data_IF_264723187467
#
_entry.id   IF_264723187467
#
_cell.length_a   1.000
_cell.length_b   1.000
_cell.length_c   1.000
_cell.angle_alpha   90.00
_cell.angle_beta   90.00
_cell.angle_gamma   90.00
#
_symmetry.space_group_name_H-M   'P 1'
#
loop_
_entity.id
_entity.type
_entity.pdbx_description
1 polymer ?
#
# COMPACT_ATOMS: atom_id res chain seq x y z
N UNK A 1 5.28 1.71 0.39
CA UNK A 1 6.01 1.84 1.70
C UNK A 1 7.28 0.50 0.98
N UNK A 2 7.98 0.84 2.03
CA UNK A 2 9.61 0.04 1.91
C UNK A 2 10.47 0.64 0.60
N UNK A 3 9.98 1.03 -0.42
CA UNK A 3 11.44 1.04 -1.21
C UNK A 3 11.83 2.41 -0.73
N UNK A 4 13.78 2.34 -0.96
CA UNK A 4 14.13 2.87 -0.60
C UNK A 4 14.05 4.73 -0.87
N UNK A 5 13.85 5.18 -2.13
CA UNK A 5 13.27 6.53 -2.47
C UNK A 5 14.75 6.97 -2.64
N UNK A 6 15.87 6.01 -3.23
CA UNK A 6 17.20 6.77 -3.60
C UNK A 6 17.15 8.06 -4.49
N UNK A 7 17.58 9.19 -3.50
CA UNK A 7 17.46 10.51 -4.31
C UNK A 7 15.90 10.49 -5.13
N UNK A 8 15.22 9.67 -5.01
CA UNK A 8 13.91 10.25 -5.19
C UNK A 8 12.70 10.48 -4.35
N UNK A 9 13.00 10.69 -3.67
CA UNK A 9 12.26 11.86 -1.84
C UNK A 9 10.72 12.44 -2.80
N UNK A 10 10.97 12.72 -3.85
CA UNK A 10 9.88 13.41 -4.01
C UNK A 10 8.40 12.46 -4.47
N UNK A 11 8.98 11.34 -4.83
CA UNK A 11 8.06 10.23 -5.28
C UNK A 11 7.44 9.63 -4.21
N UNK A 12 7.73 9.95 -3.00
CA UNK A 12 7.69 8.53 -1.72
C UNK A 12 6.21 8.90 -1.37
N UNK A 13 5.24 9.79 -1.36
CA UNK A 13 3.85 9.80 -1.00
C UNK A 13 2.89 10.53 -0.24
N UNK A 14 4.17 11.20 1.04
CA UNK A 14 3.27 11.50 2.47
C UNK A 14 2.74 12.56 1.94
N UNK A 15 1.92 12.96 2.19
CA UNK A 15 0.50 13.95 1.87
C UNK A 15 1.55 15.43 3.18
N UNK A 16 2.29 16.19 2.71
CA UNK A 16 2.31 17.35 3.51
C UNK A 16 3.89 17.37 4.16
N UNK A 17 4.39 16.31 3.35
CA UNK A 17 6.09 15.97 4.15
C UNK A 17 6.73 15.85 2.67
N UNK A 18 6.58 15.02 1.68
CA UNK A 18 7.19 15.05 0.10
C UNK A 18 6.74 15.64 -1.07
N UNK A 19 5.00 16.08 -0.85
CA UNK A 19 4.33 16.31 -1.80
C UNK A 19 2.58 17.10 -0.96
N UNK A 20 2.46 17.61 -2.07
CA UNK A 20 0.64 18.09 -1.81
C UNK A 20 -0.12 17.05 -2.00
N UNK A 21 -1.61 17.17 -1.56
CA UNK A 21 -2.58 16.09 -1.86
C UNK A 21 -2.61 16.27 -3.33
N UNK A 22 -2.96 15.72 -4.15
CA UNK A 22 -3.37 15.18 -5.49
C UNK A 22 -4.77 15.26 -5.44
N UNK A 23 -5.20 16.65 -5.93
CA UNK A 23 -6.50 17.14 -5.87
C UNK A 23 -7.38 16.46 -6.64
N UNK A 24 -8.71 16.50 -6.52
CA UNK A 24 -9.46 15.74 -7.72
C UNK A 24 -9.25 16.34 -9.50
N UNK A 25 -9.66 16.00 -10.38
CA UNK A 25 -9.25 15.98 -11.51
C UNK A 25 -7.49 16.27 -11.91
N UNK A 26 -6.82 16.09 -11.00
CA UNK A 26 -5.20 15.91 -11.20
C UNK A 26 -4.74 14.70 -11.53
N UNK A 27 -3.73 14.73 -11.85
CA UNK A 27 -2.53 13.76 -11.98
C UNK A 27 -1.18 13.75 -11.65
N UNK A 28 -0.81 13.26 -11.26
CA UNK A 28 1.16 13.12 -10.57
C UNK A 28 1.62 11.52 -10.99
N UNK A 29 2.59 11.67 -11.54
CA UNK A 29 3.24 10.84 -11.93
C UNK A 29 4.87 10.66 -10.93
N UNK A 30 4.65 9.02 -10.25
CA UNK A 30 5.54 8.37 -9.37
C UNK A 30 6.41 8.33 -10.35
N UNK A 31 7.83 8.15 -9.93
CA UNK A 31 9.60 7.97 -10.80
C UNK A 31 10.50 7.59 -9.80
N UNK A 32 11.30 6.39 -9.82
CA UNK A 32 11.85 6.01 -8.50
C UNK A 32 12.06 4.40 -9.67
N UNK A 33 13.97 4.26 -9.12
CA UNK A 33 14.83 3.57 -9.42
C UNK A 33 14.46 2.47 -8.12
N UNK A 34 14.35 1.20 -8.31
CA UNK A 34 14.66 -0.21 -8.11
C UNK A 34 16.24 -0.46 -7.71
N UNK A 35 16.78 0.30 -6.44
CA UNK A 35 18.02 -0.29 -6.40
C UNK A 35 18.60 -1.30 -5.35
N UNK A 36 18.77 -2.11 -5.47
CA UNK A 36 19.17 -3.82 -4.41
C UNK A 36 18.18 -3.82 -3.61
N UNK A 37 17.13 -4.02 -3.92
CA UNK A 37 15.43 -4.66 -3.38
C UNK A 37 15.16 -5.60 -4.08
N UNK A 38 14.22 -6.89 -3.21
CA UNK A 38 13.36 -7.77 -4.10
C UNK A 38 12.99 -7.89 -2.98
N UNK A 39 11.58 -8.72 -3.14
CA UNK A 39 10.44 -9.51 -2.41
C UNK A 39 9.04 -8.92 -2.27
N UNK A 40 8.88 -8.79 -1.46
CA UNK A 40 7.03 -8.23 -1.28
C UNK A 40 6.88 -7.24 -0.39
N UNK A 41 6.68 -5.88 -1.06
CA UNK A 41 6.29 -5.04 -0.21
C UNK A 41 5.08 -4.12 -0.61
N UNK A 42 4.27 -3.22 0.03
CA UNK A 42 3.05 -2.47 -0.06
C UNK A 42 3.23 -1.35 -0.95
N UNK A 43 2.02 -1.14 -1.68
CA UNK A 43 1.58 0.69 -2.27
C UNK A 43 0.59 1.21 -1.53
N UNK A 44 0.28 1.97 -0.97
CA UNK A 44 -1.05 2.69 -0.18
C UNK A 44 -1.20 4.24 -0.69
N UNK A 45 -2.31 4.72 -0.51
CA UNK A 45 -2.54 6.04 -0.17
C UNK A 45 -1.82 6.52 0.98
N UNK A 46 -1.50 7.65 0.84
CA UNK A 46 -0.87 8.36 2.02
C UNK A 46 -1.35 9.52 2.34
N UNK A 47 -2.71 9.87 2.21
CA UNK A 47 -3.50 11.12 2.55
C UNK A 47 -4.37 10.42 3.43
N UNK A 48 -4.69 10.68 4.80
CA UNK A 48 -5.80 10.47 5.79
C UNK A 48 -6.08 9.45 5.76
N UNK A 49 -7.10 8.30 6.16
CA UNK A 49 -7.92 7.09 6.78
C UNK A 49 -7.34 6.54 4.70
N UNK A 50 -7.53 6.84 3.76
CA UNK A 50 -7.86 6.26 2.20
C UNK A 50 -6.87 5.31 1.95
N UNK A 51 -5.96 4.96 2.67
CA UNK A 51 -4.87 3.37 3.34
C UNK A 51 -5.87 2.26 3.08
N UNK A 52 -7.00 2.41 3.69
CA UNK A 52 -7.87 1.44 3.97
C UNK A 52 -8.95 0.92 2.94
N UNK A 53 -8.50 1.77 2.01
CA UNK A 53 -9.33 1.15 0.03
C UNK A 53 -8.42 0.86 -0.65
N UNK A 54 -7.87 2.30 -0.41
CA UNK A 54 -6.69 2.41 -1.62
C UNK A 54 -5.18 1.96 -1.29
N UNK A 55 -4.89 0.52 -1.48
CA UNK A 55 -3.51 -0.02 -1.52
C UNK A 55 -3.66 -1.28 -2.59
N UNK A 56 -2.54 -1.78 -2.61
CA UNK A 56 -1.91 -3.25 -3.24
C UNK A 56 -0.76 -3.66 -3.10
N UNK A 57 -0.50 -5.32 -3.13
CA UNK A 57 0.75 -5.25 -3.19
C UNK A 57 1.45 -4.68 -4.15
N UNK A 58 2.86 -4.55 -4.04
CA UNK A 58 4.15 -4.58 -4.33
C UNK A 58 5.26 -5.54 -4.68
N UNK A 59 5.42 -6.00 -6.07
CA UNK A 59 6.13 -7.55 -5.89
C UNK A 59 7.35 -7.08 -6.72
N UNK A 60 8.73 -7.80 -6.06
CA UNK A 60 9.69 -6.87 -6.96
C UNK A 60 10.44 -8.51 -7.14
N UNK A 61 10.45 -8.97 -7.92
CA UNK A 61 10.94 -10.12 -8.14
C UNK A 61 12.60 -10.20 -8.59
N UNK A 62 13.28 -11.36 -7.68
CA UNK A 62 14.58 -11.44 -7.89
C UNK A 62 15.32 -11.42 -9.29
N UNK A 63 16.45 -10.82 -9.60
CA UNK A 63 17.16 -11.06 -10.68
C UNK A 63 18.40 -12.08 -10.81
N UNK A 64 17.97 -12.69 -9.60
CA UNK A 64 19.04 -13.73 -9.17
C UNK A 64 17.99 -15.31 -8.93
N UNK A 65 18.22 -16.57 -9.14
CA UNK A 65 17.43 -17.42 -8.08
C UNK A 65 17.47 -17.48 -7.05
N UNK A 66 16.28 -17.48 -6.97
CA UNK A 66 15.59 -17.78 -5.19
C UNK A 66 16.58 -18.83 -4.12
N UNK A 67 16.66 -18.74 -3.20
CA UNK A 67 17.99 -19.33 -2.18
C UNK A 67 16.91 -20.47 -1.89
N UNK A 68 16.35 -21.16 -2.53
CA UNK A 68 15.58 -22.55 -2.43
C UNK A 68 15.57 -22.80 -3.55
N UNK A 69 15.83 -24.55 -3.33
CA UNK A 69 15.51 -25.29 -4.52
C UNK A 69 14.45 -26.04 -5.34
N UNK A 70 13.13 -26.26 -4.09
CA UNK A 70 11.77 -26.33 -4.52
C UNK A 70 11.22 -25.01 -5.76
N UNK A 71 10.74 -26.20 -6.78
CA UNK A 71 10.03 -25.31 -7.48
C UNK A 71 8.91 -24.64 -7.21
N UNK A 72 8.64 -23.46 -7.49
CA UNK A 72 7.54 -22.20 -7.16
C UNK A 72 6.05 -22.82 -7.74
N UNK A 73 5.15 -23.36 -7.40
CA UNK A 73 4.16 -23.66 -7.65
C UNK A 73 2.95 -22.35 -8.22
N UNK A 74 3.19 -21.47 -7.31
CA UNK A 74 1.78 -20.14 -7.27
C UNK A 74 3.07 -19.21 -6.37
N UNK A 75 2.33 -17.84 -6.93
CA UNK A 75 3.10 -16.99 -5.93
C UNK A 75 1.65 -16.14 -6.12
N UNK A 76 0.79 -16.40 -4.42
CA UNK A 76 -0.39 -15.49 -4.03
C UNK A 76 -0.40 -14.39 -3.63
N UNK A 77 -0.20 -13.25 -3.60
CA UNK A 77 -0.11 -12.09 -2.65
C UNK A 77 -1.52 -12.24 -1.57
N UNK A 78 -1.29 -12.74 -0.57
CA UNK A 78 -2.39 -12.37 0.61
C UNK A 78 -2.43 -10.94 1.40
N UNK A 79 -3.33 -10.28 1.71
CA UNK A 79 -3.14 -9.02 2.22
C UNK A 79 -4.70 -8.67 3.21
N UNK A 80 -3.95 -8.62 4.43
CA UNK A 80 -4.83 -8.21 5.31
C UNK A 80 -5.46 -6.89 5.72
N UNK A 81 -6.69 -6.70 5.96
CA UNK A 81 -7.05 -5.43 5.99
C UNK A 81 -8.32 -5.23 7.22
N UNK A 82 -8.96 -4.06 7.08
CA UNK A 82 -10.13 -4.07 7.81
C UNK A 82 -10.91 -3.02 7.07
N UNK A 83 -12.18 -3.06 7.18
CA UNK A 83 -13.47 -2.40 6.47
C UNK A 83 -13.50 -1.03 7.29
N UNK A 84 -12.71 0.18 7.01
CA UNK A 84 -12.89 1.39 8.02
C UNK A 84 -14.32 2.21 7.35
N UNK A 85 -14.67 2.81 8.54
CA UNK A 85 -15.79 3.51 8.59
C UNK A 85 -15.34 4.99 8.73
N UNK A 86 -14.72 5.95 7.69
CA UNK A 86 -14.54 7.24 7.79
C UNK A 86 -15.19 8.00 8.20
N UNK A 87 -16.70 7.96 9.07
CA UNK A 87 -17.89 8.91 9.26
C UNK A 87 -17.72 10.01 10.39
N UNK A 88 -16.85 9.36 11.38
CA UNK A 88 -16.96 10.24 12.82
C UNK A 88 -15.73 11.27 12.83
N UNK A 89 -14.71 10.92 12.09
CA UNK A 89 -13.57 11.91 11.88
C UNK A 89 -13.62 13.78 12.21
N UNK A 90 -15.04 13.65 10.90
CA UNK A 90 -15.23 15.21 10.65
C UNK A 90 -15.94 16.57 12.24
N UNK A 91 -16.37 15.21 13.52
CA UNK A 91 -17.00 15.79 14.25
C UNK A 91 -15.66 15.99 16.01
N UNK A 92 -14.58 15.73 15.26
CA UNK A 92 -13.62 15.43 16.12
C UNK A 92 -13.52 14.29 16.77
N UNK A 93 -14.26 13.28 16.64
CA UNK A 93 -14.54 11.72 17.41
C UNK A 93 -13.02 10.97 16.92
N UNK A 94 -12.79 9.91 17.71
CA UNK A 94 -12.10 9.15 17.58
C UNK A 94 -12.74 8.25 16.14
N UNK A 95 -12.02 7.16 15.08
CA UNK A 95 -12.39 6.48 14.30
C UNK A 95 -13.22 5.07 14.93
N UNK A 96 -14.46 4.74 14.43
CA UNK A 96 -15.08 3.73 14.48
C UNK A 96 -14.12 2.47 14.03
N UNK A 97 -15.38 1.24 15.10
CA UNK A 97 -14.13 -0.07 15.27
C UNK A 97 -14.74 -0.46 14.15
N UNK A 98 -13.80 -1.23 13.18
CA UNK A 98 -14.28 -2.19 11.51
C UNK A 98 -15.15 -2.62 11.89
N UNK A 99 -16.08 -3.34 10.95
CA UNK A 99 -17.29 -4.37 10.75
C UNK A 99 -16.56 -6.08 10.90
N UNK A 100 -15.92 -5.53 10.36
CA UNK A 100 -14.64 -6.89 10.02
C UNK A 100 -13.16 -6.39 9.29
N UNK A 101 -12.09 -7.89 9.63
CA UNK A 101 -11.04 -8.10 9.40
C UNK A 101 -11.36 -8.85 7.89
N UNK A 102 -10.41 -8.44 7.03
CA UNK A 102 -10.39 -9.12 5.77
C UNK A 102 -9.17 -9.42 5.31
N UNK A 103 -9.73 -10.67 4.44
CA UNK A 103 -8.64 -11.12 3.47
C UNK A 103 -8.25 -11.15 2.09
N UNK A 104 -7.47 -9.85 1.41
CA UNK A 104 -7.87 -9.52 -0.35
C UNK A 104 -8.85 -9.05 -0.50
N UNK A 105 -9.39 -7.89 0.59
CA UNK A 105 -10.56 -7.24 0.64
C UNK A 105 -11.97 -8.38 0.80
N UNK A 106 -12.00 -9.39 1.29
CA UNK A 106 -13.50 -10.57 1.29
C UNK A 106 -12.89 -10.64 2.83
N UNK A 107 -14.39 -10.58 3.57
CA UNK A 107 -14.43 -10.57 5.04
C UNK A 107 -14.90 -12.06 5.05
N UNK A 108 -14.75 -13.34 4.58
CA UNK A 108 -15.10 -14.60 4.89
C UNK A 108 -16.90 -14.80 4.10
N UNK A 109 -17.04 -16.18 4.33
CA UNK A 109 -18.29 -16.30 4.23
C UNK A 109 -19.12 -15.80 5.27
N UNK A 110 -20.66 -14.68 4.73
CA UNK A 110 -21.26 -14.20 5.95
C UNK A 110 -22.11 -15.41 6.56
#
# INVERSE_FOLDING_TARGET
HGIRQLRTGWSDGPAYITQCPIKGGQSYTYEFTIVNQRGTLLWHAHHSWQRASVYGAFIIYPRMPYPFSAPIQAEIPIIFDVNAVENDMKYGGGPDSSDACTINGLPGPL
#
